data_IF_057986452097
#
_entry.id   IF_057986452097
#
_cell.length_a   1.000
_cell.length_b   1.000
_cell.length_c   1.000
_cell.angle_alpha   90.00
_cell.angle_beta   90.00
_cell.angle_gamma   90.00
#
_symmetry.space_group_name_H-M   'P 1'
#
loop_
_entity.id
_entity.type
_entity.pdbx_description
1 polymer ?
#
# COMPACT_ATOMS: atom_id res chain seq x y z
N UNK A 1 -31.15 11.29 -3.03
CA UNK A 1 -29.61 10.95 -3.53
C UNK A 1 -29.07 10.10 -2.40
N UNK A 2 -28.31 8.89 -3.06
CA UNK A 2 -27.74 8.96 -1.66
C UNK A 2 -26.18 9.16 -2.46
N UNK A 3 -25.27 9.34 -1.21
CA UNK A 3 -24.14 9.91 -1.38
C UNK A 3 -23.19 9.49 -1.84
N UNK A 4 -22.40 9.39 -3.09
CA UNK A 4 -21.36 8.27 -3.31
C UNK A 4 -20.42 7.55 -2.04
N UNK A 5 -20.78 6.25 -1.64
CA UNK A 5 -19.85 6.06 -0.61
C UNK A 5 -18.75 6.21 -1.43
N UNK A 6 -17.81 6.92 -0.19
CA UNK A 6 -16.72 7.57 -0.71
C UNK A 6 -15.53 6.04 -1.00
N UNK A 7 -14.54 6.69 -1.91
CA UNK A 7 -13.83 5.32 -2.25
C UNK A 7 -12.07 5.66 -1.76
N UNK A 8 -11.68 4.56 -1.10
CA UNK A 8 -10.29 4.72 -0.40
C UNK A 8 -9.77 3.40 -1.35
N UNK A 9 -8.46 4.53 -1.72
CA UNK A 9 -7.47 3.60 -2.04
C UNK A 9 -5.99 3.03 -1.41
N UNK A 10 -6.05 1.74 -0.92
CA UNK A 10 -5.18 0.99 0.03
C UNK A 10 -4.13 0.30 -0.82
N UNK A 11 -3.32 -0.31 0.03
CA UNK A 11 -2.17 -1.32 -0.73
C UNK A 11 -3.09 -2.46 -0.40
N UNK A 12 -2.94 -3.36 -0.82
CA UNK A 12 -3.34 -4.61 -0.46
C UNK A 12 -2.58 -5.58 0.67
N UNK A 13 -3.77 -6.29 1.14
CA UNK A 13 -2.44 -7.13 2.53
C UNK A 13 -1.79 -7.69 2.22
N UNK A 14 -0.20 -7.41 2.88
CA UNK A 14 0.52 -8.13 2.95
C UNK A 14 1.51 -8.12 1.43
N UNK A 15 0.94 -7.04 0.65
CA UNK A 15 2.47 -6.96 -0.58
C UNK A 15 3.51 -6.78 -0.18
N UNK A 16 3.39 -5.69 1.23
CA UNK A 16 5.01 -5.51 1.36
C UNK A 16 5.54 -6.39 1.73
N UNK A 17 4.99 -7.44 2.60
CA UNK A 17 5.93 -8.71 3.41
C UNK A 17 6.23 -9.67 1.94
N UNK A 18 5.29 -9.81 0.59
CA UNK A 18 5.79 -10.58 -0.49
C UNK A 18 6.68 -9.54 -1.07
N UNK A 19 6.84 -8.51 -1.68
CA UNK A 19 7.67 -7.92 -2.34
C UNK A 19 9.45 -8.06 -1.17
N UNK A 20 9.07 -7.74 -0.12
CA UNK A 20 10.32 -8.00 0.64
C UNK A 20 10.96 -9.61 0.22
N UNK A 21 10.10 -10.50 0.25
CA UNK A 21 10.44 -12.05 0.58
C UNK A 21 11.11 -12.35 -1.17
N UNK A 22 10.28 -11.67 -2.06
CA UNK A 22 10.43 -11.81 -3.56
C UNK A 22 12.09 -11.74 -3.81
N UNK A 23 12.81 -9.69 -3.62
CA UNK A 23 13.20 -9.27 -3.55
C UNK A 23 14.72 -9.69 -2.44
N UNK A 24 14.23 -10.83 -1.53
CA UNK A 24 15.58 -10.90 -0.61
C UNK A 24 15.99 -10.03 0.42
N UNK A 25 15.20 -8.65 0.44
CA UNK A 25 15.31 -7.67 1.17
C UNK A 25 14.41 -7.62 2.16
N UNK A 26 14.59 -6.93 3.69
CA UNK A 26 14.36 -6.29 4.42
C UNK A 26 13.20 -5.26 4.34
N UNK A 27 12.44 -4.80 4.81
CA UNK A 27 11.48 -3.76 4.87
C UNK A 27 12.17 -2.49 4.93
N UNK A 28 13.19 -2.51 5.90
CA UNK A 28 13.88 -1.19 5.97
C UNK A 28 14.88 -1.12 4.45
N UNK A 29 15.16 -1.89 3.68
CA UNK A 29 15.94 -1.57 2.76
C UNK A 29 14.70 -1.44 1.44
N UNK A 30 13.54 -1.98 1.61
CA UNK A 30 12.66 -1.35 0.49
C UNK A 30 12.61 0.16 0.82
N UNK A 31 12.09 0.29 1.98
CA UNK A 31 11.42 2.05 2.50
C UNK A 31 12.75 2.54 1.96
N UNK A 32 14.36 2.54 1.99
CA UNK A 32 15.31 3.38 1.61
C UNK A 32 15.27 3.00 0.27
N UNK A 33 14.94 2.22 -0.22
CA UNK A 33 15.02 2.46 -2.16
C UNK A 33 13.61 3.13 -2.79
N UNK A 34 12.41 3.33 -1.92
CA UNK A 34 11.43 4.28 -2.18
C UNK A 34 11.35 5.39 -1.63
N UNK A 35 12.90 5.90 -0.73
CA UNK A 35 12.85 7.45 0.07
C UNK A 35 11.68 7.52 0.85
N UNK A 36 11.51 6.55 1.71
CA UNK A 36 10.28 7.15 2.92
C UNK A 36 10.64 5.84 4.20
N UNK A 37 10.12 6.61 5.18
CA UNK A 37 10.18 5.66 7.05
C UNK A 37 9.88 4.58 6.51
N UNK A 38 10.36 3.28 7.30
CA UNK A 38 9.81 2.06 7.39
C UNK A 38 8.62 2.27 7.72
N UNK A 39 8.47 2.89 8.85
CA UNK A 39 6.87 2.92 9.41
C UNK A 39 5.90 3.49 8.50
N UNK A 40 6.34 4.01 7.50
CA UNK A 40 4.89 4.30 6.48
C UNK A 40 4.88 3.11 5.52
N UNK A 41 6.11 2.03 5.06
CA UNK A 41 5.47 1.16 4.69
C UNK A 41 5.18 -0.17 5.38
N UNK A 42 5.19 0.25 6.87
CA UNK A 42 3.85 -0.79 8.11
C UNK A 42 2.68 -0.25 8.26
N UNK A 43 2.37 1.39 8.23
CA UNK A 43 1.31 1.49 8.28
C UNK A 43 0.52 0.81 7.17
N UNK A 44 1.10 1.18 5.63
CA UNK A 44 0.48 1.09 4.50
C UNK A 44 0.18 -0.41 4.26
N UNK A 45 1.22 -1.20 4.65
CA UNK A 45 0.79 -2.84 4.70
C UNK A 45 -0.15 -3.15 5.53
N UNK A 46 -0.73 -2.55 6.93
CA UNK A 46 -1.35 -2.59 7.51
C UNK A 46 -2.73 -1.97 7.75
N UNK A 47 -2.97 -1.06 7.16
CA UNK A 47 -3.99 -0.23 6.57
C UNK A 47 -3.89 0.99 7.60
N UNK A 48 -3.22 0.97 8.24
CA UNK A 48 -3.23 2.78 9.14
C UNK A 48 -2.82 4.06 8.39
N UNK A 49 -2.48 3.63 7.28
CA UNK A 49 -2.50 4.99 6.49
C UNK A 49 -3.55 5.11 5.96
N UNK A 50 -4.03 6.74 5.94
CA UNK A 50 -5.26 7.28 5.28
C UNK A 50 -4.48 7.17 4.10
N UNK A 51 -4.97 8.56 3.24
CA UNK A 51 -5.19 8.46 1.72
C UNK A 51 -3.38 8.61 1.34
N UNK A 52 -2.94 7.31 0.44
CA UNK A 52 -1.59 7.36 -0.32
C UNK A 52 -1.62 8.12 -0.97
N UNK A 53 -0.58 8.70 -1.21
CA UNK A 53 0.35 9.38 -2.08
C UNK A 53 0.19 8.83 -3.62
N UNK A 54 0.26 10.06 -4.82
CA UNK A 54 0.85 9.48 -5.91
C UNK A 54 2.21 9.17 -5.71
N UNK A 55 2.85 9.83 -4.87
CA UNK A 55 4.18 9.74 -5.21
C UNK A 55 4.54 7.92 -4.83
N UNK A 56 4.27 7.40 -3.61
CA UNK A 56 4.07 6.21 -3.51
C UNK A 56 3.83 5.28 -3.45
N UNK A 57 2.78 5.34 -4.46
CA UNK A 57 2.44 4.67 -5.64
C UNK A 57 3.30 4.43 -6.83
N UNK A 58 3.47 5.56 -7.38
CA UNK A 58 4.71 5.37 -8.26
C UNK A 58 6.19 4.73 -7.94
N UNK A 59 6.52 5.10 -6.71
CA UNK A 59 7.39 4.71 -6.34
C UNK A 59 7.52 3.34 -6.36
N UNK A 60 6.42 2.80 -5.24
CA UNK A 60 6.42 1.31 -5.14
C UNK A 60 6.33 0.32 -6.36
N UNK A 61 5.66 1.10 -7.75
CA UNK A 61 5.53 0.13 -8.45
C UNK A 61 7.08 0.72 -9.28
N UNK A 62 7.82 1.92 -9.63
CA UNK A 62 8.64 1.56 -9.92
C UNK A 62 10.05 0.94 -9.43
N UNK A 63 9.89 0.80 -7.67
CA UNK A 63 10.99 -0.35 -7.11
C UNK A 63 10.54 -2.08 -7.25
N UNK A 64 9.27 -2.19 -7.41
CA UNK A 64 8.74 -3.59 -7.63
C UNK A 64 8.90 -4.18 -8.89
N UNK A 65 8.99 -3.39 -9.91
CA UNK A 65 8.52 -3.39 -10.98
C UNK A 65 7.22 -4.29 -11.02
N UNK A 66 6.23 -3.81 -10.81
CA UNK A 66 4.81 -4.26 -10.57
C UNK A 66 3.65 -3.53 -10.42
N UNK A 67 2.31 -3.83 -11.17
CA UNK A 67 1.25 -2.63 -11.73
C UNK A 67 1.07 -2.40 -10.32
N UNK A 68 -0.08 -1.70 -11.30
CA UNK A 68 -1.00 -1.40 -9.77
C UNK A 68 -2.05 -1.73 -8.94
N UNK A 69 -2.44 -2.80 -9.86
CA UNK A 69 -3.91 -3.79 -9.80
C UNK A 69 -2.45 -4.76 -8.92
N UNK A 70 -1.91 -5.28 -9.00
CA UNK A 70 -1.10 -6.33 -8.15
C UNK A 70 -0.59 -5.80 -6.72
N UNK A 71 -0.26 -4.08 -6.77
CA UNK A 71 -0.15 -3.64 -5.20
C UNK A 71 -1.10 -3.01 -4.56
N UNK A 72 -2.15 -2.49 -5.28
CA UNK A 72 -3.27 -1.49 -4.96
C UNK A 72 -4.92 -2.03 -5.09
N UNK A 73 -5.77 -1.71 -4.34
CA UNK A 73 -7.28 -2.08 -4.21
C UNK A 73 -7.94 -0.60 -4.35
N UNK A 74 -9.22 -0.38 -4.71
CA UNK A 74 -9.80 0.48 -4.22
C UNK A 74 -11.20 -0.08 -3.33
N UNK A 75 -11.25 0.36 -1.64
CA UNK A 75 -11.90 0.00 -1.17
C UNK A 75 -13.19 1.10 -0.58
N UNK A 76 -14.51 0.68 -0.38
CA UNK A 76 -15.61 1.58 -0.04
C UNK A 76 -15.36 1.74 1.28
N UNK A 77 -14.87 3.02 1.29
CA UNK A 77 -14.74 3.73 3.01
C UNK A 77 -15.86 3.97 3.87
N UNK A 78 -15.95 2.90 4.15
CA UNK A 78 -17.26 2.58 5.42
C UNK A 78 -17.07 1.09 5.93
N UNK A 79 -16.13 0.20 5.68
CA UNK A 79 -16.32 -0.79 6.04
C UNK A 79 -14.93 -1.67 6.27
N UNK A 80 -14.96 -0.89 7.74
CA UNK A 80 -14.54 -1.81 9.02
C UNK A 80 -15.54 -2.33 9.57
N UNK A 81 -14.98 -4.26 8.96
CA UNK A 81 -14.82 -5.24 10.67
C UNK A 81 -16.42 -6.22 10.34
N UNK A 82 -17.01 -6.83 9.58
CA UNK A 82 -17.49 -7.77 10.14
C UNK A 82 -16.41 -8.60 10.08
N UNK A 83 -17.03 -9.25 11.38
CA UNK A 83 -15.78 -10.50 12.31
C UNK A 83 -14.75 -10.36 12.56
#
# INVERSE_FOLDING_TARGET
MEDPTPLALRLRPGVISTVCKDMGISRHRLARRMDVHAETLRRADSGETGSISGRFIASLMTVTDKEFDELFEIVEEGWELAE
#
